data_IF_273216031331
#
_entry.id   IF_273216031331
#
_cell.length_a   1.000
_cell.length_b   1.000
_cell.length_c   1.000
_cell.angle_alpha   90.00
_cell.angle_beta   90.00
_cell.angle_gamma   90.00
#
_symmetry.space_group_name_H-M   'P 1'
#
loop_
_entity.id
_entity.type
_entity.pdbx_description
1 polymer ?
#
# COMPACT_ATOMS: atom_id res chain seq x y z
N UNK A 1 6.21 18.12 -9.96
CA UNK A 1 6.44 19.14 -9.10
C UNK A 1 7.59 20.07 -9.33
N UNK A 2 8.82 19.03 -9.00
CA UNK A 2 10.22 19.60 -8.91
C UNK A 2 10.51 20.60 -10.11
N UNK A 3 10.15 19.93 -11.75
CA UNK A 3 10.44 20.48 -12.84
C UNK A 3 9.39 21.75 -13.13
N UNK A 4 8.30 21.89 -12.47
CA UNK A 4 7.29 22.52 -13.04
C UNK A 4 6.86 24.02 -12.30
N UNK A 5 7.31 23.51 -10.72
CA UNK A 5 6.78 24.34 -9.74
C UNK A 5 5.44 23.50 -9.26
N UNK A 6 5.19 24.29 -8.20
CA UNK A 6 4.10 23.92 -7.48
C UNK A 6 3.66 23.11 -6.45
N UNK A 7 2.94 23.30 -5.44
CA UNK A 7 2.35 22.73 -4.30
C UNK A 7 2.10 20.79 -4.78
N UNK A 8 2.41 19.92 -3.16
CA UNK A 8 2.25 18.62 -3.64
C UNK A 8 1.35 18.25 -2.31
N UNK A 9 0.61 17.35 -2.28
CA UNK A 9 -0.27 16.71 -1.57
C UNK A 9 0.21 15.22 -1.98
N UNK A 10 1.13 14.38 -1.04
CA UNK A 10 1.22 12.47 -0.99
C UNK A 10 0.88 12.32 0.13
N UNK A 11 -0.16 11.16 -0.42
CA UNK A 11 -1.50 10.60 0.42
C UNK A 11 -0.69 9.33 0.64
N UNK A 12 -0.51 9.07 1.53
CA UNK A 12 -0.37 7.43 2.55
C UNK A 12 -1.33 6.67 3.36
N UNK A 13 -1.36 5.49 3.51
CA UNK A 13 -2.17 4.81 4.19
C UNK A 13 -1.51 4.70 6.13
N UNK A 14 -0.27 5.41 5.81
CA UNK A 14 0.38 4.59 6.98
C UNK A 14 1.34 5.62 7.67
N UNK A 15 1.13 6.35 8.58
CA UNK A 15 2.21 7.14 9.23
C UNK A 15 3.94 6.64 8.80
N UNK A 16 4.63 5.42 9.18
CA UNK A 16 5.40 5.32 8.63
C UNK A 16 5.95 5.19 7.17
N UNK A 17 5.25 4.98 6.39
CA UNK A 17 5.34 5.51 5.11
C UNK A 17 5.40 7.18 4.99
N UNK A 18 4.39 7.64 5.61
CA UNK A 18 5.05 9.13 5.25
C UNK A 18 6.24 9.51 5.63
N UNK A 19 6.94 9.43 6.65
CA UNK A 19 8.05 9.47 7.07
C UNK A 19 9.15 8.96 5.91
N UNK A 20 9.14 7.98 5.44
CA UNK A 20 9.86 7.06 4.63
C UNK A 20 9.93 7.92 3.24
N UNK A 21 8.49 8.55 2.57
CA UNK A 21 8.70 9.07 1.61
C UNK A 21 8.96 10.73 1.45
N UNK A 22 8.81 10.80 2.72
CA UNK A 22 9.84 12.24 3.45
C UNK A 22 11.34 12.35 2.86
N UNK A 23 11.58 11.39 3.64
CA UNK A 23 13.08 10.90 3.60
C UNK A 23 13.59 10.93 2.00
N UNK A 24 13.12 10.15 1.30
CA UNK A 24 13.24 10.05 0.07
C UNK A 24 13.12 11.01 -0.83
N UNK A 25 11.99 12.04 -1.03
CA UNK A 25 12.21 13.22 -1.50
C UNK A 25 13.11 14.07 -1.08
N UNK A 26 13.59 13.97 0.02
CA UNK A 26 14.37 15.09 0.63
C UNK A 26 15.80 14.84 0.15
N UNK A 27 16.17 13.59 -0.31
CA UNK A 27 17.41 12.97 -1.21
C UNK A 27 17.66 13.58 -2.56
N UNK A 28 15.91 13.55 -3.11
CA UNK A 28 15.72 14.17 -4.65
C UNK A 28 15.41 15.18 -4.88
N UNK A 29 15.09 16.09 -3.70
CA UNK A 29 14.46 17.10 -3.81
C UNK A 29 14.84 17.81 -3.26
N UNK A 30 16.64 18.07 -2.26
CA UNK A 30 16.67 18.71 -1.09
C UNK A 30 16.28 20.40 -1.11
N UNK A 31 16.16 21.02 -2.07
CA UNK A 31 15.58 22.44 -2.23
C UNK A 31 14.26 22.53 -1.55
N UNK A 32 13.33 21.37 -1.70
CA UNK A 32 11.89 21.82 -1.12
C UNK A 32 11.84 21.49 -0.16
N UNK A 33 10.70 22.74 0.41
CA UNK A 33 10.02 22.33 2.00
C UNK A 33 9.05 21.04 2.28
N UNK A 34 9.76 20.59 2.95
CA UNK A 34 8.95 19.05 3.42
C UNK A 34 8.21 19.06 4.34
N UNK A 35 7.31 19.13 4.81
CA UNK A 35 5.71 18.79 5.74
C UNK A 35 5.19 17.44 5.85
N UNK A 36 4.85 17.25 6.86
CA UNK A 36 4.36 15.77 7.50
C UNK A 36 2.30 16.34 7.91
N UNK A 37 1.72 15.96 7.77
CA UNK A 37 0.16 15.74 8.15
C UNK A 37 -0.64 14.94 8.70
N UNK A 38 -0.19 14.63 9.65
CA UNK A 38 -0.57 12.91 10.75
C UNK A 38 -0.75 13.39 11.66
N UNK A 39 -1.38 12.41 12.30
CA UNK A 39 -1.98 12.14 13.87
C UNK A 39 -1.50 13.13 14.47
N UNK A 40 -0.22 13.67 14.66
CA UNK A 40 0.49 14.59 15.78
C UNK A 40 1.29 15.41 15.15
N UNK A 41 1.61 15.30 13.84
CA UNK A 41 2.16 16.68 12.79
C UNK A 41 0.98 17.32 11.96
N UNK A 42 0.91 18.50 11.86
CA UNK A 42 0.06 19.27 11.21
C UNK A 42 0.77 20.27 10.29
N UNK A 43 1.84 20.30 9.67
CA UNK A 43 2.56 21.22 8.43
C UNK A 43 1.52 21.28 7.42
N UNK A 44 1.41 22.88 7.60
CA UNK A 44 0.21 23.31 6.40
C UNK A 44 0.79 23.94 5.20
N UNK A 45 2.28 24.66 5.41
CA UNK A 45 2.88 25.91 4.45
C UNK A 45 4.08 25.08 3.38
N UNK A 46 4.22 23.93 3.71
CA UNK A 46 5.28 23.63 2.88
C UNK A 46 5.49 23.35 1.42
N UNK A 47 6.50 22.85 0.54
CA UNK A 47 5.91 22.83 -1.21
C UNK A 47 5.60 21.16 -1.26
N UNK A 48 6.19 20.32 -0.08
CA UNK A 48 5.36 18.78 -0.18
C UNK A 48 4.95 18.49 1.03
N UNK A 49 3.57 18.25 1.47
CA UNK A 49 2.90 17.63 2.51
C UNK A 49 2.96 16.19 2.28
N UNK A 50 3.22 15.49 3.32
CA UNK A 50 3.07 14.19 3.16
C UNK A 50 1.86 13.56 4.52
N UNK A 51 0.96 13.45 3.82
CA UNK A 51 -0.30 13.05 4.67
C UNK A 51 -0.78 11.78 4.61
N UNK A 52 -1.44 11.44 6.03
CA UNK A 52 -2.01 10.39 5.94
C UNK A 52 -3.34 10.68 5.91
N UNK A 53 -3.93 9.67 4.68
CA UNK A 53 -5.38 9.90 4.46
C UNK A 53 -6.37 10.19 5.13
N UNK A 54 -6.52 9.33 6.89
CA UNK A 54 -7.09 9.79 8.04
C UNK A 54 -7.67 10.98 8.13
N UNK A 55 -5.78 11.66 8.30
CA UNK A 55 -6.00 12.87 9.24
C UNK A 55 -6.04 13.87 8.33
N UNK A 56 -5.71 13.83 7.09
CA UNK A 56 -6.01 14.89 5.85
C UNK A 56 -7.84 14.67 5.73
N UNK A 57 -8.15 13.53 5.63
CA UNK A 57 -10.15 13.89 5.36
C UNK A 57 -10.62 14.32 6.61
N UNK A 58 -9.98 14.71 7.92
CA UNK A 58 -10.81 15.70 9.12
C UNK A 58 -10.85 16.44 9.07
N UNK A 59 -9.62 16.83 8.30
CA UNK A 59 -9.61 18.46 8.26
C UNK A 59 -9.42 18.62 7.06
N UNK A 60 -9.90 18.86 6.30
CA UNK A 60 -10.00 19.63 4.66
C UNK A 60 -10.05 20.88 4.67
N UNK A 61 -10.95 21.06 5.79
CA UNK A 61 -11.41 23.19 5.57
C UNK A 61 -10.51 23.76 6.11
N UNK A 62 -9.69 23.44 6.06
CA UNK A 62 -7.92 24.02 7.27
C UNK A 62 -7.72 23.93 5.82
N UNK A 63 -7.95 23.89 4.46
CA UNK A 63 -7.15 23.85 3.64
C UNK A 63 -8.23 24.57 2.67
N UNK A 64 -7.49 25.26 1.25
CA UNK A 64 -8.61 26.08 0.41
C UNK A 64 -8.12 24.34 -0.46
N UNK A 65 -9.32 24.52 -0.84
CA UNK A 65 -9.52 23.15 -2.56
C UNK A 65 -8.95 23.35 -3.44
N UNK A 66 -7.99 24.85 -3.56
CA UNK A 66 -6.54 25.37 -4.78
C UNK A 66 -5.40 24.93 -4.00
N UNK A 67 -5.13 24.85 -2.97
CA UNK A 67 -3.68 24.43 -2.24
C UNK A 67 -2.48 23.68 -2.78
N UNK A 68 -3.46 22.72 -3.30
CA UNK A 68 -2.50 21.94 -4.02
C UNK A 68 -2.62 21.64 -5.27
N UNK A 69 -1.08 21.53 -6.46
CA UNK A 69 -1.29 21.79 -7.51
C UNK A 69 -1.68 20.05 -8.40
N UNK A 70 -0.87 19.60 -7.23
CA UNK A 70 -0.73 17.65 -7.70
C UNK A 70 -0.81 16.81 -6.56
N UNK A 71 -1.78 16.42 -6.66
CA UNK A 71 -1.83 14.67 -5.95
C UNK A 71 -1.13 13.86 -6.17
N UNK A 72 -0.60 13.42 -5.24
CA UNK A 72 -0.17 11.88 -5.37
C UNK A 72 -0.77 11.01 -4.05
N UNK A 73 -0.93 9.56 -4.65
CA UNK A 73 -1.51 9.09 -3.88
C UNK A 73 -0.81 7.63 -4.20
N UNK A 74 -0.46 7.19 -2.77
CA UNK A 74 0.38 5.64 -2.43
C UNK A 74 -0.73 4.75 -2.74
N UNK A 75 -0.63 3.93 -2.70
CA UNK A 75 -1.17 2.38 -2.85
C UNK A 75 -2.83 2.84 -3.39
N UNK A 76 -2.81 3.32 -4.41
CA UNK A 76 -3.91 4.35 -5.45
C UNK A 76 -5.02 2.95 -5.19
N UNK A 77 -4.80 1.60 -5.08
CA UNK A 77 -6.07 0.70 -5.22
C UNK A 77 -6.91 0.76 -4.10
N UNK A 78 -6.71 1.50 -3.51
CA UNK A 78 -7.27 1.91 -1.93
C UNK A 78 -8.59 3.31 -2.00
N UNK A 79 -8.46 3.68 -3.46
CA UNK A 79 -9.18 5.31 -3.97
C UNK A 79 -10.14 5.73 -3.91
N UNK A 80 -10.81 3.97 -4.31
CA UNK A 80 -12.36 4.25 -4.26
C UNK A 80 -13.03 4.38 -2.94
N UNK A 81 -12.41 3.85 -1.78
CA UNK A 81 -12.41 4.18 -0.23
C UNK A 81 -13.65 5.42 -0.08
N UNK A 82 -14.48 5.52 0.60
CA UNK A 82 -15.44 6.74 0.87
C UNK A 82 -14.07 7.92 1.29
N UNK A 83 -12.96 7.80 2.01
CA UNK A 83 -12.13 8.15 2.85
C UNK A 83 -11.48 9.36 1.33
N UNK A 84 -10.59 8.22 0.55
CA UNK A 84 -10.35 9.17 -0.72
C UNK A 84 -11.10 10.08 -1.60
N UNK A 85 -12.58 9.45 -1.69
CA UNK A 85 -13.43 9.97 -2.35
C UNK A 85 -13.77 11.93 -1.90
N UNK A 86 -13.67 11.56 -0.53
CA UNK A 86 -14.03 12.96 -0.01
C UNK A 86 -12.43 14.03 -0.08
N UNK A 87 -11.33 13.63 -0.21
CA UNK A 87 -10.50 14.28 -0.52
C UNK A 87 -10.04 14.73 -1.72
N UNK A 88 -10.57 13.90 -2.95
CA UNK A 88 -10.70 14.17 -4.28
C UNK A 88 -11.81 15.52 -4.77
N UNK A 89 -13.33 14.83 -4.08
CA UNK A 89 -14.22 15.80 -4.58
C UNK A 89 -13.76 17.32 -3.63
N UNK A 90 -12.85 17.21 -2.84
CA UNK A 90 -12.54 18.62 -2.13
C UNK A 90 -11.31 19.37 -2.84
N UNK A 91 -10.69 18.61 -3.13
CA UNK A 91 -9.19 19.78 -3.57
C UNK A 91 -9.25 19.41 -5.27
N UNK A 92 -8.82 20.52 -5.74
CA UNK A 92 -8.98 20.68 -7.02
C UNK A 92 -7.61 21.05 -7.86
N UNK A 93 -6.73 19.83 -7.51
CA UNK A 93 -5.69 19.58 -8.43
C UNK A 93 -5.32 19.78 -9.90
N UNK A 94 -4.30 20.33 -10.79
CA UNK A 94 -3.65 20.51 -11.85
C UNK A 94 -3.69 18.77 -11.86
N UNK A 95 -3.29 18.10 -11.44
CA UNK A 95 -2.78 16.98 -12.18
C UNK A 95 -2.65 15.50 -10.53
N UNK A 96 -3.32 14.71 -10.86
CA UNK A 96 -3.52 13.38 -9.58
C UNK A 96 -2.31 12.31 -10.37
N UNK A 97 -1.89 11.82 -9.32
CA UNK A 97 -0.84 10.49 -9.85
C UNK A 97 -1.17 9.10 -8.94
N UNK A 98 -1.38 8.42 -9.15
CA UNK A 98 -1.96 7.19 -8.60
C UNK A 98 -0.73 6.05 -8.72
N UNK A 99 -0.07 5.82 -7.33
CA UNK A 99 1.04 4.50 -7.73
C UNK A 99 0.69 3.38 -6.69
N UNK A 100 0.87 2.27 -7.18
CA UNK A 100 0.31 0.78 -6.80
C UNK A 100 0.97 -0.37 -7.40
N UNK A 101 1.52 -1.61 -6.73
CA UNK A 101 1.81 -2.40 -7.23
C UNK A 101 1.04 -3.42 -7.28
N UNK A 102 -0.48 -3.24 -7.27
CA UNK A 102 -1.45 -4.42 -7.06
C UNK A 102 -2.52 -3.34 -8.27
N UNK A 103 -2.70 -3.09 -9.10
CA UNK A 103 -3.52 -2.41 -10.50
C UNK A 103 -5.03 -3.21 -10.59
N UNK A 104 -4.34 -4.75 -10.39
CA UNK A 104 -6.03 -5.44 -10.35
C UNK A 104 -6.57 -5.66 -9.37
N UNK A 105 -8.16 -4.98 -8.54
CA UNK A 105 -8.77 -4.87 -7.82
C UNK A 105 -9.83 -6.20 -7.72
N UNK A 106 -9.87 -6.98 -6.71
CA UNK A 106 -10.34 -7.81 -6.56
C UNK A 106 -12.15 -7.61 -6.48
N UNK A 107 -12.27 -6.62 -6.40
CA UNK A 107 -13.78 -5.83 -5.92
C UNK A 107 -14.07 -5.62 -7.37
N UNK A 108 -13.50 -5.27 -8.69
CA UNK A 108 -14.30 -4.94 -9.73
C UNK A 108 -13.97 -3.37 -10.51
N UNK A 109 -13.79 -2.70 -9.10
CA UNK A 109 -13.86 -1.53 -9.71
C UNK A 109 -12.67 -0.91 -10.17
N UNK A 110 -12.75 0.01 -11.51
CA UNK A 110 -11.83 0.64 -12.37
C UNK A 110 -11.29 1.86 -11.55
N UNK A 111 -9.75 1.39 -11.50
CA UNK A 111 -9.43 2.54 -11.14
C UNK A 111 -8.69 3.47 -12.21
N UNK A 112 -9.22 3.41 -13.32
CA UNK A 112 -8.80 4.31 -14.53
C UNK A 112 -10.38 5.10 -14.74
N UNK A 113 -11.65 4.92 -13.96
CA UNK A 113 -12.20 6.02 -13.83
C UNK A 113 -11.97 6.83 -12.99
N UNK A 114 -10.95 6.80 -11.97
CA UNK A 114 -10.37 7.82 -11.59
C UNK A 114 -9.40 8.47 -11.89
N UNK A 115 -8.10 8.08 -12.67
CA UNK A 115 -7.20 7.95 -12.81
C UNK A 115 -6.80 8.44 -14.43
N UNK A 116 -7.73 7.85 -15.26
CA UNK A 116 -8.25 8.41 -16.45
C UNK A 116 -7.00 7.71 -17.96
N UNK A 117 -5.85 7.40 -16.97
CA UNK A 117 -4.26 6.71 -17.96
C UNK A 117 -3.70 6.35 -16.96
N UNK A 118 -2.99 5.21 -17.81
CA UNK A 118 -1.81 4.35 -17.22
C UNK A 118 -0.31 5.03 -18.11
N UNK A 119 0.26 5.58 -17.13
CA UNK A 119 1.59 6.34 -17.42
C UNK A 119 2.57 5.37 -17.63
N UNK A 120 2.63 4.41 -16.59
CA UNK A 120 3.40 3.30 -16.62
C UNK A 120 2.77 2.03 -16.28
N UNK A 121 3.18 1.30 -16.72
CA UNK A 121 2.84 -0.58 -15.72
C UNK A 121 4.54 -1.54 -16.05
N UNK A 122 4.70 -2.14 -15.18
CA UNK A 122 5.64 -3.05 -15.00
C UNK A 122 5.06 -4.17 -14.56
N UNK A 123 4.93 -5.33 -14.87
CA UNK A 123 4.62 -6.57 -14.16
C UNK A 123 5.66 -7.28 -13.76
N UNK A 124 5.54 -8.11 -13.04
CA UNK A 124 6.51 -8.70 -12.23
C UNK A 124 7.37 -9.56 -12.82
N UNK A 125 6.84 -9.89 -14.10
CA UNK A 125 8.10 -11.06 -15.13
C UNK A 125 8.57 -10.07 -15.49
N UNK A 126 8.32 -8.64 -16.40
CA UNK A 126 8.90 -8.37 -17.40
C UNK A 126 10.21 -7.27 -15.93
N UNK A 127 10.03 -7.23 -14.83
CA UNK A 127 10.53 -6.71 -13.56
C UNK A 127 12.04 -7.37 -13.07
N UNK A 128 11.47 -9.09 -13.42
CA UNK A 128 12.69 -9.90 -13.43
C UNK A 128 13.47 -10.32 -14.27
N UNK A 129 13.29 -10.24 -15.55
CA UNK A 129 13.34 -10.00 -17.22
C UNK A 129 14.55 -8.99 -17.31
N UNK A 130 14.34 -7.84 -16.51
CA UNK A 130 15.05 -6.54 -16.94
C UNK A 130 16.09 -6.24 -15.34
N UNK A 131 16.04 -7.18 -14.80
CA UNK A 131 16.83 -7.10 -13.42
C UNK A 131 16.72 -6.26 -12.34
N UNK A 132 15.29 -5.76 -12.25
CA UNK A 132 14.95 -4.44 -11.16
C UNK A 132 14.70 -5.64 -9.95
N UNK A 133 13.92 -7.08 -10.07
CA UNK A 133 13.86 -7.90 -8.90
C UNK A 133 14.48 -9.05 -9.39
N UNK A 134 14.62 -9.77 -8.09
CA UNK A 134 15.65 -11.07 -8.27
C UNK A 134 14.46 -11.91 -8.71
N UNK A 135 14.99 -13.36 -9.31
CA UNK A 135 14.27 -14.39 -9.51
C UNK A 135 13.22 -14.87 -8.61
N UNK A 136 12.23 -15.17 -8.97
CA UNK A 136 10.90 -15.82 -7.45
C UNK A 136 11.63 -17.31 -7.95
N UNK A 137 11.89 -18.15 -6.63
CA UNK A 137 11.64 -19.07 -6.90
C UNK A 137 10.72 -19.95 -5.95
N UNK A 138 9.30 -20.51 -6.38
CA UNK A 138 8.09 -20.80 -5.96
C UNK A 138 7.94 -22.07 -5.53
N UNK A 139 7.66 -22.63 -4.54
CA UNK A 139 7.40 -23.89 -3.44
C UNK A 139 6.26 -23.96 -2.91
N UNK A 140 5.48 -24.62 -3.37
CA UNK A 140 4.41 -24.99 -3.21
C UNK A 140 4.04 -26.39 -2.14
N UNK A 141 4.02 -26.08 -0.43
CA UNK A 141 3.49 -27.51 0.36
C UNK A 141 2.40 -27.56 0.07
N UNK A 142 2.12 -29.04 -0.28
CA UNK A 142 0.49 -29.12 -0.36
C UNK A 142 0.27 -30.05 0.96
N UNK A 143 -0.58 -29.27 1.74
CA UNK A 143 -0.65 -29.82 3.33
C UNK A 143 -2.44 -30.77 3.09
N UNK A 144 -3.00 -31.68 3.66
CA UNK A 144 -4.37 -32.51 4.07
C UNK A 144 -5.53 -31.72 4.38
N UNK A 145 -5.16 -30.02 4.55
CA UNK A 145 -6.34 -29.24 5.00
C UNK A 145 -7.75 -28.93 4.48
N UNK A 146 -8.72 -29.37 5.07
CA UNK A 146 -9.81 -29.18 4.13
C UNK A 146 -10.35 -28.05 4.73
N UNK A 147 -10.46 -26.87 4.07
CA UNK A 147 -11.12 -25.47 4.34
C UNK A 147 -12.86 -25.16 3.91
N UNK A 148 -13.75 -26.38 3.28
CA UNK A 148 -14.62 -26.82 2.99
C UNK A 148 -15.80 -26.43 4.31
N UNK A 149 -15.14 -26.19 5.28
CA UNK A 149 -16.13 -25.87 6.82
C UNK A 149 -15.77 -24.15 6.64
N UNK A 150 -15.04 -23.71 6.20
CA UNK A 150 -14.02 -22.58 6.75
C UNK A 150 -15.46 -21.39 6.30
N UNK A 151 -15.82 -21.06 7.13
CA UNK A 151 -16.90 -19.82 7.08
C UNK A 151 -16.11 -18.60 5.97
N UNK A 152 -17.15 -18.34 5.11
CA UNK A 152 -16.50 -17.13 3.69
C UNK A 152 -17.59 -15.84 4.28
N UNK A 153 -16.58 -14.93 4.55
CA UNK A 153 -17.14 -13.14 5.09
C UNK A 153 -16.43 -12.17 3.84
N UNK A 154 -17.80 -12.36 3.25
CA UNK A 154 -17.16 -11.48 1.82
C UNK A 154 -16.09 -12.39 1.27
N UNK A 155 -15.15 -12.12 1.01
CA UNK A 155 -13.96 -12.33 0.20
C UNK A 155 -13.18 -13.10 1.34
N UNK A 156 -13.68 -12.98 2.38
CA UNK A 156 -12.34 -13.60 3.65
C UNK A 156 -12.60 -14.52 3.83
N UNK A 157 -12.00 -15.54 4.24
CA UNK A 157 -11.70 -16.66 5.25
C UNK A 157 -12.38 -15.80 6.93
N UNK A 158 -13.03 -16.93 7.57
CA UNK A 158 -13.63 -15.96 9.25
C UNK A 158 -12.06 -16.46 9.75
N UNK A 159 -11.42 -15.77 10.99
CA UNK A 159 -10.54 -15.61 11.21
C UNK A 159 -10.31 -16.85 12.35
N UNK A 160 -11.18 -17.31 13.48
CA UNK A 160 -11.52 -17.71 14.17
C UNK A 160 -11.89 -19.18 13.61
N UNK A 161 -12.00 -19.42 12.35
CA UNK A 161 -12.54 -20.72 12.10
C UNK A 161 -11.19 -21.16 11.43
N UNK A 162 -10.57 -20.27 10.34
CA UNK A 162 -9.51 -20.74 9.98
C UNK A 162 -8.44 -21.11 10.69
N UNK A 163 -8.50 -20.20 12.16
CA UNK A 163 -7.43 -20.62 12.94
C UNK A 163 -7.06 -22.13 13.43
N UNK A 164 -8.70 -22.69 13.79
CA UNK A 164 -8.68 -23.52 14.39
C UNK A 164 -8.56 -24.84 13.56
N UNK A 165 -8.65 -24.38 12.29
CA UNK A 165 -8.18 -25.34 11.22
C UNK A 165 -6.45 -25.94 10.39
N UNK A 166 -6.19 -24.31 11.27
CA UNK A 166 -4.92 -24.35 10.50
C UNK A 166 -3.79 -24.36 11.53
N UNK A 167 -4.24 -24.73 13.19
CA UNK A 167 -3.62 -25.08 14.23
C UNK A 167 -3.37 -26.57 14.72
N UNK A 168 -2.98 -27.16 13.86
CA UNK A 168 -2.36 -28.27 13.51
C UNK A 168 -0.74 -28.63 13.75
N UNK A 169 -0.46 -29.36 14.91
CA UNK A 169 1.33 -29.53 15.40
C UNK A 169 1.95 -30.06 14.34
N UNK A 170 1.29 -31.52 13.12
CA UNK A 170 1.77 -31.81 12.27
C UNK A 170 2.04 -30.65 10.94
N UNK A 171 1.10 -30.23 10.99
CA UNK A 171 1.52 -28.73 9.75
C UNK A 171 2.24 -27.99 9.79
N UNK A 172 2.22 -27.47 11.52
CA UNK A 172 3.41 -27.01 11.87
C UNK A 172 4.66 -27.45 11.71
N UNK A 173 5.28 -28.91 12.47
CA UNK A 173 5.90 -29.27 11.67
C UNK A 173 6.52 -29.40 10.57
N UNK A 174 5.68 -29.50 9.26
CA UNK A 174 6.08 -30.00 8.01
C UNK A 174 6.71 -28.31 7.41
N UNK A 175 5.59 -26.94 7.77
CA UNK A 175 6.39 -25.74 8.09
C UNK A 175 8.05 -25.60 8.21
N UNK A 176 8.10 -26.44 9.20
CA UNK A 176 9.38 -25.67 10.22
C UNK A 176 10.38 -26.88 9.06
N UNK A 177 10.07 -28.14 8.96
CA UNK A 177 10.95 -29.08 7.67
C UNK A 177 11.03 -28.50 6.59
N UNK A 178 10.08 -27.80 6.01
CA UNK A 178 9.98 -27.27 4.58
C UNK A 178 11.47 -25.96 5.09
N UNK A 179 11.23 -25.32 5.67
CA UNK A 179 12.28 -24.14 6.29
C UNK A 179 13.80 -24.55 6.12
N UNK A 180 13.42 -25.37 7.05
CA UNK A 180 15.33 -26.15 7.42
C UNK A 180 15.52 -26.38 5.96
N UNK A 181 14.84 -27.43 5.43
CA UNK A 181 15.16 -27.97 3.96
C UNK A 181 15.30 -26.54 3.02
N UNK A 182 14.82 -25.88 2.95
CA UNK A 182 14.82 -24.85 1.88
C UNK A 182 15.48 -23.51 1.74
N UNK A 183 15.50 -23.06 2.93
CA UNK A 183 15.56 -21.46 3.43
C UNK A 183 16.71 -21.74 4.59
N UNK A 184 17.04 -22.31 5.36
CA UNK A 184 17.39 -22.64 6.53
C UNK A 184 18.98 -21.62 6.25
N UNK A 185 19.02 -20.90 7.11
CA UNK A 185 20.81 -19.80 7.43
C UNK A 185 20.32 -18.69 6.62
N UNK A 186 19.13 -18.38 5.72
CA UNK A 186 18.71 -16.99 4.92
C UNK A 186 17.41 -16.59 6.04
N UNK A 187 17.58 -14.52 5.71
CA UNK A 187 16.80 -14.17 6.00
C UNK A 187 15.42 -14.12 5.90
N UNK A 188 14.62 -14.55 6.61
CA UNK A 188 12.96 -14.74 6.30
C UNK A 188 11.87 -14.22 7.18
N UNK A 189 10.83 -13.75 6.38
CA UNK A 189 9.85 -13.02 6.66
C UNK A 189 8.30 -14.38 6.81
N UNK A 190 7.80 -14.65 7.58
CA UNK A 190 6.86 -15.66 7.61
C UNK A 190 5.38 -14.95 8.02
N UNK A 191 4.54 -14.75 7.82
CA UNK A 191 3.07 -14.46 8.05
C UNK A 191 2.39 -15.38 8.29
N UNK A 192 2.05 -15.05 9.14
CA UNK A 192 1.08 -16.21 10.21
C UNK A 192 -0.33 -15.60 9.97
N UNK A 193 -1.38 -16.47 10.32
CA UNK A 193 -2.73 -16.78 9.98
C UNK A 193 -3.24 -15.61 11.49
N UNK A 194 -2.69 -15.33 12.29
CA UNK A 194 -2.81 -14.57 13.45
C UNK A 194 -1.70 -14.29 14.63
N UNK A 195 -2.02 -13.62 15.70
CA UNK A 195 -0.54 -13.41 16.30
C UNK A 195 -0.09 -14.50 17.12
N UNK A 196 -1.23 -15.36 17.56
CA UNK A 196 -1.22 -16.63 18.14
C UNK A 196 -0.89 -17.80 17.32
N UNK A 197 -0.49 -17.94 16.18
CA UNK A 197 0.15 -18.68 15.45
C UNK A 197 1.87 -18.51 14.42
#
# INVERSE_FOLDING_TARGET
>A
AKAVGGRTLFLVNALKLASQAKETFAKVWPEATLGEYTGSQKDMTQTVIFATVQSISKDLEKFSPTDFDYLIVDECHHAAANTYQKIFTYFHPKFILGLTATPERSDGEDMLELFQNVAHKMDLKTAVERGVLVPIRCIRVKTNIDLTDVRINGIKYNSQDLESKLFIPERNQLIVDTYLKYVNGKKTVIFCASVDH
#
